data_IF_423342453379
#
_entry.id   IF_423342453379
#
_cell.length_a   1.000
_cell.length_b   1.000
_cell.length_c   1.000
_cell.angle_alpha   90.00
_cell.angle_beta   90.00
_cell.angle_gamma   90.00
#
_symmetry.space_group_name_H-M   'P 1'
#
loop_
_entity.id
_entity.type
_entity.pdbx_description
1 polymer ?
#
# COMPACT_ATOMS: atom_id res chain seq x y z
N UNK A 1 -4.95 -16.73 11.22
CA UNK A 1 -4.43 -16.05 9.89
C UNK A 1 -3.40 -16.82 9.27
N UNK A 2 -3.58 -17.54 8.30
CA UNK A 2 -2.78 -18.23 7.50
C UNK A 2 -2.47 -17.33 6.33
N UNK A 3 -0.68 -17.28 6.01
CA UNK A 3 0.36 -17.05 5.02
C UNK A 3 0.27 -17.97 3.53
N UNK A 4 -0.09 -17.44 2.55
CA UNK A 4 0.20 -17.82 1.29
C UNK A 4 1.23 -17.28 0.08
N UNK A 5 1.44 -17.74 -0.85
CA UNK A 5 1.92 -17.06 -2.10
C UNK A 5 1.11 -17.46 -3.46
N UNK A 6 1.80 -16.29 -4.38
CA UNK A 6 0.53 -16.67 -5.32
C UNK A 6 1.80 -16.79 -6.75
N UNK A 7 2.25 -17.43 -7.24
CA UNK A 7 3.18 -17.64 -8.13
C UNK A 7 3.55 -16.51 -9.20
N UNK A 8 4.79 -15.91 -9.09
CA UNK A 8 5.34 -14.81 -10.29
C UNK A 8 5.48 -13.66 -8.93
N UNK A 9 4.32 -13.67 -7.96
CA UNK A 9 4.09 -12.77 -7.46
C UNK A 9 5.00 -12.53 -5.73
N UNK A 10 6.17 -11.59 -5.63
CA UNK A 10 7.20 -11.93 -4.77
C UNK A 10 6.25 -11.70 -2.89
N UNK A 11 5.37 -11.01 -3.12
CA UNK A 11 4.97 -10.78 -2.12
C UNK A 11 4.24 -12.01 -1.32
N UNK A 12 4.10 -12.02 0.26
CA UNK A 12 3.65 -13.04 0.83
C UNK A 12 1.96 -12.31 1.07
N UNK A 13 0.88 -13.29 1.34
CA UNK A 13 -0.51 -12.53 1.65
C UNK A 13 -1.14 -13.17 2.60
N UNK A 14 -2.31 -12.76 3.20
CA UNK A 14 -3.24 -13.42 3.93
C UNK A 14 -4.12 -12.76 3.97
N UNK A 15 -5.40 -13.65 4.32
CA UNK A 15 -6.70 -13.48 4.14
C UNK A 15 -7.12 -12.69 5.41
N UNK A 16 -7.41 -11.36 5.97
CA UNK A 16 -7.44 -10.65 7.04
C UNK A 16 -9.03 -10.84 7.12
N UNK A 17 -10.05 -10.92 6.43
CA UNK A 17 -11.22 -10.81 6.38
C UNK A 17 -12.21 -11.88 5.30
N UNK A 18 -13.22 -11.81 4.84
CA UNK A 18 -14.07 -12.17 3.77
C UNK A 18 -13.20 -11.56 2.56
N UNK A 19 -13.49 -10.01 2.86
CA UNK A 19 -13.30 -8.98 1.83
C UNK A 19 -11.51 -8.42 1.85
N UNK A 20 -11.02 -8.62 2.58
CA UNK A 20 -9.88 -7.81 2.85
C UNK A 20 -8.68 -9.09 2.42
N UNK A 21 -7.42 -8.54 1.47
CA UNK A 21 -6.48 -9.10 1.82
C UNK A 21 -4.99 -8.36 1.93
N UNK A 22 -4.51 -8.74 3.10
CA UNK A 22 -3.46 -8.08 3.52
C UNK A 22 -2.00 -8.78 2.57
N UNK A 23 -1.35 -7.76 1.80
CA UNK A 23 0.16 -7.58 1.34
C UNK A 23 1.54 -7.57 2.27
N UNK A 24 1.98 -8.24 2.68
CA UNK A 24 3.54 -8.05 3.39
C UNK A 24 4.66 -7.18 2.38
N UNK A 25 5.22 -6.58 3.59
CA UNK A 25 6.09 -5.93 2.71
C UNK A 25 7.20 -5.80 3.59
N UNK A 26 8.50 -6.42 3.82
CA UNK A 26 9.56 -6.34 4.24
C UNK A 26 10.44 -5.21 3.75
N UNK A 27 11.41 -4.55 4.07
CA UNK A 27 12.45 -3.68 3.59
C UNK A 27 13.62 -4.21 3.43
N UNK A 28 14.34 -3.51 2.75
CA UNK A 28 15.26 -4.38 1.78
C UNK A 28 16.55 -4.48 3.33
N UNK A 29 16.75 -3.00 4.04
CA UNK A 29 17.19 -3.70 5.46
C UNK A 29 16.63 -4.70 6.55
N UNK A 30 15.49 -5.49 6.09
CA UNK A 30 14.82 -6.19 6.63
C UNK A 30 14.55 -5.67 8.38
N UNK A 31 14.22 -4.42 8.36
CA UNK A 31 14.19 -3.90 9.68
C UNK A 31 12.64 -3.57 10.26
N UNK A 32 12.23 -2.90 8.89
CA UNK A 32 10.54 -2.39 8.90
C UNK A 32 9.84 -3.79 8.56
N UNK A 33 8.20 -4.00 8.59
CA UNK A 33 7.30 -4.80 8.30
C UNK A 33 6.51 -3.66 7.85
N UNK A 34 5.66 -3.94 6.79
CA UNK A 34 4.29 -3.04 6.42
C UNK A 34 2.97 -4.45 5.95
N UNK A 35 2.24 -4.06 6.88
CA UNK A 35 1.01 -4.76 5.94
C UNK A 35 0.57 -3.77 5.47
N UNK A 36 0.10 -4.20 3.85
CA UNK A 36 -0.50 -3.05 3.34
C UNK A 36 -1.99 -3.87 3.23
N UNK A 37 -3.82 -3.38 3.01
CA UNK A 37 -4.66 -3.96 3.10
C UNK A 37 -5.33 -3.25 1.51
N UNK A 38 -5.69 -4.19 0.95
CA UNK A 38 -6.11 -3.88 -0.25
C UNK A 38 -7.80 -4.83 -0.26
N UNK A 39 -9.20 -4.75 -1.02
CA UNK A 39 -9.87 -5.45 -1.52
C UNK A 39 -9.58 -6.62 -2.16
N UNK A 40 -10.20 -7.77 -1.91
CA UNK A 40 -9.73 -8.83 -2.30
C UNK A 40 -10.33 -9.09 -3.72
N UNK A 41 -11.18 -8.60 -4.26
CA UNK A 41 -11.44 -8.18 -5.35
C UNK A 41 -10.42 -8.30 -6.36
N UNK A 42 -9.62 -6.78 -5.84
CA UNK A 42 -8.35 -5.86 -6.68
C UNK A 42 -7.28 -7.41 -6.53
N UNK A 43 -6.88 -8.22 -5.99
CA UNK A 43 -6.21 -9.33 -5.70
C UNK A 43 -5.58 -9.75 -7.40
N UNK A 44 -6.68 -10.32 -8.02
CA UNK A 44 -6.28 -10.63 -9.50
C UNK A 44 -5.70 -9.79 -10.28
N UNK A 45 -6.26 -8.83 -10.29
CA UNK A 45 -5.98 -7.29 -11.62
C UNK A 45 -3.87 -6.88 -10.69
N UNK A 46 -3.77 -7.01 -9.41
CA UNK A 46 -2.77 -6.27 -8.92
C UNK A 46 -1.45 -7.34 -9.27
N UNK A 47 -1.92 -9.34 -8.96
CA UNK A 47 -0.65 -10.10 -9.36
C UNK A 47 -0.64 -10.39 -10.58
N UNK A 48 -1.66 -10.01 -11.87
CA UNK A 48 -1.59 -10.04 -13.21
C UNK A 48 -0.39 -8.78 -13.46
N UNK A 49 -0.87 -7.88 -13.12
CA UNK A 49 -0.20 -6.78 -13.93
C UNK A 49 1.70 -6.65 -12.89
N UNK A 50 1.54 -6.79 -11.40
CA UNK A 50 2.86 -6.88 -11.07
C UNK A 50 3.37 -7.76 -10.44
N UNK A 51 4.75 -7.58 -10.67
CA UNK A 51 5.78 -8.48 -10.06
C UNK A 51 5.58 -8.69 -8.43
N UNK A 52 5.57 -7.67 -8.38
CA UNK A 52 5.63 -7.12 -6.41
C UNK A 52 4.76 -6.01 -6.02
N UNK A 53 4.59 -5.51 -4.58
CA UNK A 53 4.77 -4.49 -4.17
C UNK A 53 5.46 -4.00 -3.22
N UNK A 54 5.64 -2.56 -2.91
CA UNK A 54 7.51 -2.03 -2.11
C UNK A 54 6.12 -1.02 -2.06
N UNK A 55 7.59 -0.80 -0.58
CA UNK A 55 7.19 0.96 0.20
C UNK A 55 7.91 1.64 -0.44
N UNK A 56 7.90 2.83 -0.38
CA UNK A 56 8.71 4.21 -0.49
C UNK A 56 8.10 5.26 0.55
N UNK A 57 9.03 6.21 1.17
CA UNK A 57 9.33 7.06 1.79
C UNK A 57 9.14 8.51 0.93
N UNK A 58 8.12 9.08 1.00
CA UNK A 58 7.90 10.15 0.63
C UNK A 58 8.35 11.43 1.29
N UNK A 59 9.31 11.95 1.08
CA UNK A 59 10.12 13.07 1.43
C UNK A 59 10.43 12.88 2.98
N UNK A 60 10.47 11.28 3.23
CA UNK A 60 10.96 11.33 5.16
C UNK A 60 9.88 10.93 5.79
N UNK A 61 8.36 11.39 5.34
CA UNK A 61 7.36 11.29 6.21
C UNK A 61 6.59 10.11 6.51
N UNK A 62 6.07 9.77 5.12
CA UNK A 62 4.92 8.67 5.43
C UNK A 62 5.55 7.23 4.37
N UNK A 63 4.80 6.65 4.44
CA UNK A 63 5.40 5.16 3.68
C UNK A 63 3.71 5.18 2.74
N UNK A 64 4.36 5.21 0.96
CA UNK A 64 3.39 4.86 0.67
C UNK A 64 3.55 3.35 -0.32
N UNK A 65 2.45 2.62 -0.62
CA UNK A 65 2.85 1.30 -1.56
C UNK A 65 2.68 1.55 -3.12
N UNK A 66 3.84 0.56 -3.61
CA UNK A 66 4.14 0.87 -5.17
C UNK A 66 3.78 -0.36 -5.66
N UNK A 67 2.98 -0.76 -6.77
CA UNK A 67 2.85 -1.72 -7.65
C UNK A 67 4.13 -1.86 -8.25
N UNK A 68 5.04 -2.80 -8.46
CA UNK A 68 6.04 -2.85 -9.09
C UNK A 68 5.40 -3.88 -10.60
N UNK A 69 5.77 -3.77 -11.83
CA UNK A 69 5.49 -3.91 -13.07
C UNK A 69 5.98 -5.13 -13.13
N UNK A 70 5.39 -6.52 -14.39
CA UNK A 70 6.15 -7.40 -14.63
C UNK A 70 6.85 -7.30 -15.97
N UNK A 71 6.73 -6.28 -16.38
CA UNK A 71 7.56 -5.61 -17.58
C UNK A 71 8.95 -5.37 -17.61
N UNK A 72 10.02 -6.02 -17.07
CA UNK A 72 11.05 -6.10 -16.51
C UNK A 72 11.84 -4.91 -17.03
N UNK A 73 11.29 -3.49 -16.94
CA UNK A 73 12.21 -2.12 -17.01
C UNK A 73 12.24 -1.29 -15.90
N UNK A 74 11.12 -2.04 -14.54
CA UNK A 74 11.34 -1.02 -12.74
C UNK A 74 10.19 -0.04 -12.99
N UNK A 75 9.66 -0.09 -13.89
CA UNK A 75 7.85 0.84 -13.69
C UNK A 75 7.58 0.64 -12.69
N UNK A 76 6.83 1.05 -12.15
CA UNK A 76 6.20 1.19 -11.05
C UNK A 76 5.06 2.47 -10.45
N UNK A 77 3.77 2.01 -10.16
CA UNK A 77 2.83 3.16 -9.74
C UNK A 77 2.31 2.77 -8.17
N UNK A 78 2.19 3.83 -7.97
CA UNK A 78 1.03 4.00 -6.47
C UNK A 78 -0.08 3.00 -6.18
N UNK A 79 0.17 2.24 -5.45
CA UNK A 79 -1.12 1.22 -5.41
C UNK A 79 -2.47 1.63 -5.60
N UNK A 80 -2.89 2.36 -4.46
CA UNK A 80 -3.89 3.15 -4.69
C UNK A 80 -4.32 3.64 -5.64
N UNK A 81 -3.71 3.94 -6.89
CA UNK A 81 -3.82 4.60 -8.14
C UNK A 81 -4.10 3.77 -8.89
N UNK A 82 -3.43 2.40 -9.10
CA UNK A 82 -4.00 1.45 -9.32
C UNK A 82 -5.01 0.90 -9.58
N UNK A 83 -5.15 0.80 -8.39
CA UNK A 83 -7.08 -0.11 -7.70
C UNK A 83 -7.70 0.86 -8.39
N UNK A 84 -7.91 2.30 -8.25
CA UNK A 84 -9.04 2.74 -8.53
C UNK A 84 -9.36 3.90 -9.72
N UNK A 85 -8.21 3.28 -11.04
CA UNK A 85 -7.57 3.71 -12.07
C UNK A 85 -7.72 5.02 -12.15
N UNK A 86 -6.65 5.88 -11.18
CA UNK A 86 -6.76 7.05 -11.24
C UNK A 86 -6.41 7.94 -12.25
N UNK A 87 -6.79 8.88 -12.53
CA UNK A 87 -6.69 9.86 -14.34
C UNK A 87 -5.25 10.37 -14.09
N UNK A 88 -4.37 10.77 -14.61
CA UNK A 88 -3.11 11.33 -14.26
C UNK A 88 -3.31 12.86 -13.80
N UNK A 89 -4.32 13.47 -13.97
CA UNK A 89 -4.04 14.76 -13.72
C UNK A 89 -4.97 15.27 -12.50
N UNK A 90 -5.23 13.85 -11.96
CA UNK A 90 -5.95 13.80 -10.34
C UNK A 90 -5.21 13.13 -9.12
N UNK A 91 -5.25 13.26 -8.06
CA UNK A 91 -5.08 12.65 -6.93
C UNK A 91 -5.35 12.17 -6.57
N UNK A 92 -5.58 11.25 -5.12
CA UNK A 92 -6.00 10.14 -4.63
C UNK A 92 -5.39 10.46 -3.04
N UNK A 93 -6.97 10.79 -2.27
CA UNK A 93 -6.71 10.99 -0.66
C UNK A 93 -6.96 9.63 0.43
N UNK A 94 -7.03 9.53 1.11
CA UNK A 94 -7.38 8.32 1.99
C UNK A 94 -8.20 8.97 3.16
N UNK A 95 -9.37 8.54 3.61
CA UNK A 95 -10.58 8.84 4.35
C UNK A 95 -9.64 8.83 5.85
N UNK A 96 -9.32 7.86 5.78
CA UNK A 96 -8.89 6.90 7.11
C UNK A 96 -7.01 7.37 7.66
N UNK A 97 -6.73 7.98 6.58
CA UNK A 97 -4.91 8.73 6.64
C UNK A 97 -3.98 7.91 6.37
N UNK A 98 -4.31 6.55 6.55
CA UNK A 98 -3.48 5.48 6.54
C UNK A 98 -2.84 4.83 4.70
N UNK A 99 -1.85 5.28 4.42
CA UNK A 99 -1.40 5.60 3.49
C UNK A 99 -1.04 4.26 2.58
N UNK A 100 -1.20 2.47 3.66
CA UNK A 100 -1.07 1.56 3.77
C UNK A 100 -2.64 0.85 3.49
N UNK A 101 -3.56 1.42 3.82
CA UNK A 101 -4.88 0.92 3.86
C UNK A 101 -5.92 1.60 2.08
N UNK A 102 -5.51 0.63 1.41
CA UNK A 102 -5.80 0.86 -0.40
C UNK A 102 -6.89 0.36 -0.66
N UNK A 103 -7.94 0.22 0.69
CA UNK A 103 -9.25 -0.62 -0.27
C UNK A 103 -10.10 0.77 -0.66
N UNK A 104 -11.17 0.44 -1.43
CA UNK A 104 -11.66 1.32 -2.60
C UNK A 104 -12.56 2.28 -1.67
N UNK A 105 -13.25 1.58 -0.18
CA UNK A 105 -14.31 2.41 0.60
C UNK A 105 -13.25 3.59 1.32
N UNK A 106 -11.50 3.23 1.25
CA UNK A 106 -10.98 4.01 1.87
C UNK A 106 -10.29 5.46 1.28
N UNK A 107 -10.83 5.43 -0.12
CA UNK A 107 -10.10 6.00 -1.25
C UNK A 107 -10.86 6.87 -2.10
N UNK A 108 -10.55 8.11 -2.37
CA UNK A 108 -11.21 9.25 -2.97
C UNK A 108 -10.20 9.90 -4.02
N UNK A 109 -10.98 10.05 -5.27
CA UNK A 109 -10.52 11.08 -6.27
C UNK A 109 -10.66 12.30 -5.93
N UNK A 110 -9.82 12.88 -5.87
CA UNK A 110 -10.08 14.48 -5.54
C UNK A 110 -9.04 15.36 -7.01
N UNK A 111 -9.75 16.43 -7.42
CA UNK A 111 -8.86 17.63 -7.75
C UNK A 111 -7.43 18.30 -6.81
N UNK A 112 -6.79 18.51 -7.77
CA UNK A 112 -5.69 19.33 -6.97
C UNK A 112 -6.05 20.13 -5.85
N UNK A 113 -7.09 20.99 -6.55
CA UNK A 113 -8.10 22.24 -5.51
C UNK A 113 -8.86 21.52 -4.15
N UNK A 114 -8.91 20.38 -3.97
CA UNK A 114 -10.14 19.98 -3.27
C UNK A 114 -9.23 19.17 -2.42
N UNK A 115 -8.23 18.50 -2.56
CA UNK A 115 -6.88 18.20 -1.79
C UNK A 115 -6.20 19.16 -0.57
N UNK A 116 -5.79 20.44 -1.73
CA UNK A 116 -5.33 21.45 -0.86
C UNK A 116 -6.31 21.94 0.23
N UNK A 117 -7.61 22.36 -0.17
CA UNK A 117 -8.58 22.74 0.52
C UNK A 117 -9.20 21.79 2.22
N UNK A 118 -8.85 20.65 1.77
CA UNK A 118 -8.84 19.63 3.14
C UNK A 118 -7.94 19.85 3.79
N UNK A 119 -6.89 20.35 3.23
CA UNK A 119 -5.05 20.23 4.02
C UNK A 119 -5.28 21.38 5.00
N UNK A 120 -5.84 22.93 4.22
CA UNK A 120 -6.46 23.94 5.32
C UNK A 120 -7.04 24.02 6.31
N UNK A 121 -8.31 22.93 5.95
CA UNK A 121 -9.65 23.24 6.60
C UNK A 121 -9.34 22.57 8.15
N UNK A 122 -8.43 21.47 8.15
CA UNK A 122 -8.48 20.34 9.41
C UNK A 122 -7.44 20.79 10.19
N UNK A 123 -6.18 22.02 9.99
CA UNK A 123 -5.38 22.08 10.70
C UNK A 123 -4.66 21.54 11.31
N UNK A 124 -4.76 20.02 11.41
CA UNK A 124 -4.24 18.63 11.67
C UNK A 124 -3.10 18.44 10.40
N UNK A 125 -1.93 19.48 10.81
CA UNK A 125 -0.47 18.78 9.67
C UNK A 125 0.14 17.55 10.59
N UNK A 126 -0.72 16.28 9.89
CA UNK A 126 0.12 15.33 10.06
C UNK A 126 -1.11 14.05 10.13
N UNK A 127 -0.63 13.28 9.06
CA UNK A 127 -1.35 11.93 9.40
C UNK A 127 -0.64 11.32 11.02
N UNK A 128 -2.08 11.02 11.67
CA UNK A 128 -1.63 9.77 12.74
C UNK A 128 -1.65 8.44 12.85
N UNK A 129 -0.95 7.75 13.09
CA UNK A 129 -1.30 6.21 12.97
C UNK A 129 -0.55 5.90 11.43
N UNK A 130 0.98 5.62 11.85
CA UNK A 130 1.52 4.53 10.75
C UNK A 130 1.69 3.14 12.28
N UNK A 131 1.07 2.17 12.46
CA UNK A 131 1.39 0.78 13.13
C UNK A 131 2.73 0.22 11.50
N UNK A 132 3.93 0.82 11.83
CA UNK A 132 4.66 -0.34 11.96
C UNK A 132 5.06 -0.94 12.79
N UNK A 133 4.96 -2.45 12.46
CA UNK A 133 5.05 -3.55 13.55
C UNK A 133 6.76 -3.48 13.78
N UNK A 134 7.66 -3.56 14.81
CA UNK A 134 8.90 -3.73 15.20
C UNK A 134 9.15 -5.05 14.90
N UNK A 135 10.51 -5.59 14.52
CA UNK A 135 10.99 -6.73 14.06
C UNK A 135 10.59 -7.76 14.80
N UNK A 136 10.57 -8.59 13.72
CA UNK A 136 10.21 -10.13 13.43
C UNK A 136 11.74 -10.65 14.06
N UNK A 137 12.38 -10.61 15.12
CA UNK A 137 13.94 -11.40 14.91
C UNK A 137 13.73 -12.33 14.91
N UNK A 138 14.01 -13.33 13.80
CA UNK A 138 14.53 -14.78 13.47
C UNK A 138 15.67 -14.75 14.93
N UNK A 139 15.15 -15.34 16.08
CA UNK A 139 16.26 -16.15 16.53
C UNK A 139 16.54 -17.27 15.90
N UNK A 140 17.38 -17.61 15.24
CA UNK A 140 18.21 -18.92 14.57
C UNK A 140 18.27 -19.03 16.12
N UNK A 141 18.24 -20.65 16.36
CA UNK A 141 18.03 -21.56 17.38
C UNK A 141 18.51 -22.89 17.32
N UNK A 142 19.04 -23.71 16.82
CA UNK A 142 19.94 -25.06 16.74
C UNK A 142 20.27 -24.92 18.08
#
# INVERSE_FOLDING_TARGET
>A
MSWFKIDGFKNRLTYFDEDTVVIEVITRDKEHCYNIMIDKHNLPKIVEAGSSVHIMNIAGKYPYAYLVFRNGNGEKILLHRFIINCPKDKVVDHFDFDTLNNRENNLKVCTFGDNSHKKRLTGVGGSKFTIANEKRTQKSGW
#
